data_IF_985526799836
#
_entry.id   IF_985526799836
#
_cell.length_a   1.000
_cell.length_b   1.000
_cell.length_c   1.000
_cell.angle_alpha   90.00
_cell.angle_beta   90.00
_cell.angle_gamma   90.00
#
_symmetry.space_group_name_H-M   'P 1'
#
loop_
_entity.id
_entity.type
_entity.pdbx_description
1 polymer ?
#
# COMPACT_ATOMS: atom_id res chain seq x y z
N UNK A 1 -16.12 13.12 15.49
CA UNK A 1 -15.22 11.63 15.49
C UNK A 1 -14.04 11.69 14.55
N UNK A 2 -12.99 10.86 15.10
CA UNK A 2 -11.70 10.51 13.89
C UNK A 2 -12.17 9.18 13.02
N UNK A 3 -12.04 8.94 11.96
CA UNK A 3 -12.25 7.94 11.22
C UNK A 3 -10.74 7.48 10.32
N UNK A 4 -10.52 5.84 10.05
CA UNK A 4 -9.73 5.66 9.63
C UNK A 4 -9.69 5.88 7.95
N UNK A 5 -8.37 6.12 7.31
CA UNK A 5 -8.92 6.44 6.15
C UNK A 5 -8.93 4.90 5.43
N UNK A 6 -10.03 3.79 4.55
CA UNK A 6 -9.92 2.80 4.01
C UNK A 6 -9.80 2.72 2.49
N UNK A 7 -9.13 4.28 2.57
CA UNK A 7 -8.48 4.62 1.25
C UNK A 7 -7.07 5.05 1.39
N UNK A 8 -6.49 4.59 1.87
CA UNK A 8 -4.50 4.41 2.72
C UNK A 8 -4.44 3.32 1.38
N UNK A 9 -3.56 4.07 1.01
CA UNK A 9 -2.56 2.59 -0.09
C UNK A 9 -1.89 1.85 1.12
N UNK A 10 -1.58 1.83 2.33
CA UNK A 10 -1.02 0.59 2.79
C UNK A 10 -2.09 -0.61 3.09
N UNK A 11 -3.19 -0.28 3.40
CA UNK A 11 -4.38 -0.68 2.83
C UNK A 11 -4.66 -1.95 2.10
N UNK A 12 -4.22 -1.16 1.09
CA UNK A 12 -4.67 -1.36 -0.32
C UNK A 12 -3.96 -3.24 -1.08
N UNK A 13 -2.82 -3.21 -0.57
CA UNK A 13 -2.58 -4.71 -0.43
C UNK A 13 -3.11 -5.64 0.49
N UNK A 14 -3.92 -5.57 0.74
CA UNK A 14 -5.15 -6.42 1.61
C UNK A 14 -6.57 -6.34 0.95
N UNK A 15 -6.90 -7.63 1.39
CA UNK A 15 -8.36 -7.47 0.63
C UNK A 15 -9.09 -7.33 1.62
N UNK A 16 -9.96 -6.15 1.68
CA UNK A 16 -10.64 -5.55 2.73
C UNK A 16 -12.18 -5.43 2.77
N UNK A 17 -12.42 -6.04 1.33
CA UNK A 17 -13.97 -5.93 1.19
C UNK A 17 -14.86 -6.40 1.91
N UNK A 18 -15.73 -5.91 2.18
CA UNK A 18 -16.81 -6.62 3.55
C UNK A 18 -16.03 -6.75 4.69
N UNK A 19 -14.84 -6.45 5.50
CA UNK A 19 -14.15 -6.33 6.55
C UNK A 19 -14.45 -5.14 7.54
N UNK A 20 -15.40 -5.72 8.91
CA UNK A 20 -15.62 -4.80 9.64
C UNK A 20 -14.10 -4.12 9.97
N UNK A 21 -14.34 -2.99 10.58
CA UNK A 21 -13.46 -2.23 11.43
C UNK A 21 -12.65 -2.69 12.72
N UNK A 22 -13.37 -3.98 13.11
CA UNK A 22 -12.04 -4.55 14.29
C UNK A 22 -11.21 -5.78 13.20
N UNK A 23 -11.56 -6.31 12.10
CA UNK A 23 -11.13 -7.05 11.52
C UNK A 23 -10.01 -6.33 11.07
N UNK A 24 -10.52 -4.62 10.48
CA UNK A 24 -9.13 -3.71 9.80
C UNK A 24 -8.54 -3.39 11.48
N UNK A 25 -8.49 -3.42 12.67
CA UNK A 25 -7.42 -3.02 13.67
C UNK A 25 -6.65 -3.91 13.88
N UNK A 26 -6.87 -5.56 13.90
CA UNK A 26 -6.35 -6.94 13.98
C UNK A 26 -5.25 -6.45 12.78
N UNK A 27 -6.16 -6.35 11.62
CA UNK A 27 -4.81 -6.55 10.51
C UNK A 27 -3.84 -5.33 10.71
N UNK A 28 -3.99 -4.40 11.08
CA UNK A 28 -2.99 -3.27 11.72
C UNK A 28 -2.22 -3.57 12.53
N UNK A 29 -2.65 -4.50 13.45
CA UNK A 29 -1.83 -4.87 14.34
C UNK A 29 -0.90 -6.12 13.99
N UNK A 30 -1.26 -7.16 13.25
CA UNK A 30 -0.28 -8.42 13.03
C UNK A 30 0.41 -8.30 11.63
N UNK A 31 0.12 -6.98 11.10
CA UNK A 31 0.81 -6.72 9.49
C UNK A 31 2.14 -5.31 9.26
N UNK A 32 1.24 -4.50 10.68
CA UNK A 32 1.96 -3.04 10.25
C UNK A 32 2.74 -2.12 11.39
N UNK A 33 3.01 -3.36 12.54
CA UNK A 33 3.95 -3.28 13.70
C UNK A 33 3.17 -1.91 14.25
N UNK A 34 1.96 -2.04 14.90
CA UNK A 34 0.98 -1.23 15.76
C UNK A 34 1.30 -1.14 17.28
N UNK A 35 1.78 -2.55 17.72
CA UNK A 35 2.36 -2.85 19.16
C UNK A 35 3.25 -1.83 19.59
N UNK A 36 4.57 -1.43 18.19
CA UNK A 36 5.43 -0.30 18.93
C UNK A 36 5.11 0.64 19.15
N UNK A 37 3.36 1.25 18.38
CA UNK A 37 3.02 2.79 18.80
C UNK A 37 2.36 2.62 19.78
N UNK A 38 1.75 1.36 20.40
CA UNK A 38 0.90 1.08 21.42
C UNK A 38 1.56 1.04 22.53
N UNK A 39 2.44 0.46 22.48
CA UNK A 39 3.66 0.44 23.22
C UNK A 39 3.79 2.18 23.49
N UNK A 40 4.42 2.85 22.84
CA UNK A 40 4.89 3.99 22.32
C UNK A 40 4.24 5.40 23.24
N UNK A 41 3.19 5.42 22.97
CA UNK A 41 1.90 5.84 23.21
C UNK A 41 1.64 5.69 25.31
N UNK A 42 1.62 4.21 25.21
CA UNK A 42 1.30 3.79 26.76
C UNK A 42 2.32 4.83 27.41
N UNK A 43 3.69 4.37 27.19
CA UNK A 43 4.61 5.49 27.64
C UNK A 43 4.65 6.26 27.94
N UNK A 44 4.84 7.38 27.16
CA UNK A 44 5.02 8.44 26.39
C UNK A 44 3.70 9.52 26.39
N UNK A 45 2.22 9.05 26.34
CA UNK A 45 1.23 9.53 25.39
C UNK A 45 1.37 10.02 24.14
N UNK A 46 0.77 10.78 23.37
CA UNK A 46 0.41 10.83 21.95
C UNK A 46 0.95 12.40 21.90
N UNK A 47 2.19 12.22 20.99
CA UNK A 47 2.69 13.42 20.83
C UNK A 47 2.15 14.31 19.88
N UNK A 48 2.24 15.62 20.94
CA UNK A 48 1.83 17.00 20.19
C UNK A 48 2.22 17.34 19.08
N UNK A 49 3.78 16.77 18.45
CA UNK A 49 4.56 17.68 17.65
C UNK A 49 4.31 16.75 16.71
N UNK A 50 3.16 15.79 16.43
CA UNK A 50 2.78 14.84 14.87
C UNK A 50 1.44 14.87 15.11
N UNK A 51 0.71 16.19 14.50
CA UNK A 51 -0.75 15.87 14.65
C UNK A 51 -1.29 15.09 13.64
N UNK A 52 -2.30 14.54 13.28
CA UNK A 52 -2.96 13.71 12.37
C UNK A 52 -3.53 15.16 11.58
N UNK A 53 -3.34 14.00 10.31
CA UNK A 53 -3.80 15.20 9.25
C UNK A 53 -5.54 14.67 8.71
N UNK A 54 -6.29 15.26 9.07
CA UNK A 54 -7.75 15.21 8.64
C UNK A 54 -8.25 16.30 7.10
N UNK A 55 -9.18 15.35 6.66
CA UNK A 55 -9.78 16.11 5.65
C UNK A 55 -11.51 15.60 6.25
N UNK A 56 -12.00 16.74 5.50
CA UNK A 56 -13.70 16.53 5.68
C UNK A 56 -14.33 15.60 4.40
N UNK A 57 -14.64 14.54 4.23
CA UNK A 57 -15.35 14.04 3.32
C UNK A 57 -17.07 13.35 4.42
N UNK A 58 -18.00 13.32 3.21
CA UNK A 58 -19.32 13.13 3.52
C UNK A 58 -19.64 13.01 4.87
N UNK A 59 -18.99 14.74 5.66
CA UNK A 59 -19.66 15.00 6.70
C UNK A 59 -18.66 14.72 8.10
N UNK A 60 -17.70 13.46 7.63
CA UNK A 60 -17.01 12.64 8.33
C UNK A 60 -15.44 13.26 8.39
N UNK A 61 -14.78 13.32 9.64
CA UNK A 61 -13.45 13.51 9.57
C UNK A 61 -12.48 12.40 8.86
N UNK A 62 -12.05 12.21 8.05
CA UNK A 62 -11.26 10.88 7.69
C UNK A 62 -9.72 11.57 8.27
N UNK A 63 -8.97 10.59 8.80
CA UNK A 63 -7.60 10.74 8.66
C UNK A 63 -7.06 10.31 7.62
N UNK A 64 -6.12 11.04 6.95
CA UNK A 64 -5.36 10.82 5.61
C UNK A 64 -4.04 10.40 6.07
N UNK A 65 -3.53 10.56 6.88
CA UNK A 65 -1.93 10.72 7.63
C UNK A 65 -2.07 10.67 9.02
N UNK A 66 -1.38 9.43 9.42
CA UNK A 66 -1.41 9.22 10.78
C UNK A 66 -2.59 8.00 11.19
N UNK A 67 -2.99 7.09 10.14
CA UNK A 67 -3.54 5.79 10.35
C UNK A 67 -3.52 5.26 11.58
N UNK A 68 -2.26 4.66 11.53
CA UNK A 68 -1.32 3.38 12.51
C UNK A 68 -1.59 4.56 14.08
N UNK A 69 -1.27 5.63 13.94
CA UNK A 69 -1.44 6.04 15.50
C UNK A 69 -2.90 6.40 16.20
N UNK A 70 -4.07 6.73 14.76
CA UNK A 70 -5.12 6.95 15.24
C UNK A 70 -5.62 5.42 15.62
N UNK A 71 -5.07 4.37 14.86
CA UNK A 71 -5.98 3.15 15.02
C UNK A 71 -5.21 2.16 16.87
N UNK A 72 -3.87 2.66 16.85
CA UNK A 72 -3.14 2.61 18.73
C UNK A 72 -4.05 3.32 19.63
N UNK A 73 -4.53 4.38 19.13
CA UNK A 73 -5.20 5.08 20.24
C UNK A 73 -7.12 4.33 20.18
N UNK A 74 -7.69 4.08 19.08
CA UNK A 74 -8.78 3.25 19.07
C UNK A 74 -8.63 1.92 20.08
N UNK A 75 -8.01 1.20 19.64
CA UNK A 75 -7.37 -0.11 20.26
C UNK A 75 -7.50 0.37 22.32
N UNK A 76 -6.70 1.26 22.46
CA UNK A 76 -6.61 2.05 23.63
C UNK A 76 -7.77 2.68 24.51
N UNK A 77 -8.34 3.27 23.71
CA UNK A 77 -9.68 3.63 24.32
C UNK A 77 -10.67 3.00 24.18
N UNK A 78 -11.07 2.19 23.30
CA UNK A 78 -12.02 0.48 23.47
C UNK A 78 -11.41 -0.40 24.53
N UNK A 79 -12.25 -0.58 25.35
CA UNK A 79 -11.97 -2.06 26.40
C UNK A 79 -12.14 -3.11 25.60
N UNK A 80 -13.03 -3.24 24.75
CA UNK A 80 -13.05 -4.51 23.97
C UNK A 80 -12.22 -5.23 23.08
N UNK A 81 -11.50 -3.67 22.38
CA UNK A 81 -10.54 -4.16 21.49
C UNK A 81 -9.14 -4.59 22.48
N UNK A 82 -9.35 -3.28 23.45
CA UNK A 82 -7.99 -3.59 24.26
C UNK A 82 -8.05 -5.23 24.83
N UNK A 83 -8.70 -6.00 24.87
CA UNK A 83 -8.83 -6.93 25.64
C UNK A 83 -8.31 -8.01 24.54
N UNK A 84 -8.92 -7.93 23.45
CA UNK A 84 -8.98 -9.07 22.25
C UNK A 84 -7.36 -8.81 21.78
N UNK A 85 -6.94 -7.35 21.44
CA UNK A 85 -5.77 -7.09 20.38
C UNK A 85 -4.54 -7.55 21.29
N UNK A 86 -4.96 -6.38 22.69
CA UNK A 86 -3.86 -6.20 23.55
C UNK A 86 -3.06 -7.28 24.35
N UNK A 87 -1.57 -7.65 24.83
CA UNK A 87 -1.04 -8.52 25.19
C UNK A 87 -1.21 -8.05 26.93
N UNK A 88 -1.60 -9.09 28.22
CA UNK A 88 -1.84 -8.34 28.86
C UNK A 88 -0.56 -7.62 29.82
N UNK A 89 0.81 -7.76 29.40
CA UNK A 89 2.04 -7.12 29.62
C UNK A 89 1.77 -5.85 29.04
N UNK A 90 1.07 -4.84 28.37
CA UNK A 90 0.68 -3.92 27.77
C UNK A 90 -0.96 -3.41 28.42
N UNK A 91 -1.82 -3.95 28.33
CA UNK A 91 -3.13 -3.14 28.26
C UNK A 91 -2.65 -3.03 30.02
N UNK A 92 -2.43 -4.16 31.36
CA UNK A 92 -2.46 -3.54 31.88
C UNK A 92 -1.25 -2.32 32.84
N UNK A 93 -0.70 -1.88 31.64
CA UNK A 93 -0.05 -0.16 32.05
C UNK A 93 -1.04 0.63 31.23
N UNK A 94 -2.08 0.49 30.82
CA UNK A 94 -3.01 1.82 30.42
C UNK A 94 -3.52 2.23 31.39
N UNK A 95 -3.23 3.01 31.98
CA UNK A 95 -3.77 4.04 33.18
C UNK A 95 -5.41 5.08 32.47
N UNK A 96 -6.38 5.01 33.44
CA UNK A 96 -7.24 6.03 33.25
C UNK A 96 -7.01 7.44 33.00
N UNK A 97 -5.80 7.67 33.44
CA UNK A 97 -5.63 9.20 33.12
C UNK A 97 -5.02 8.74 32.08
N UNK A 98 -4.19 8.14 31.23
CA UNK A 98 -3.94 7.83 29.87
C UNK A 98 -5.01 8.03 28.68
N UNK A 99 -6.03 7.14 29.25
CA UNK A 99 -7.45 7.06 28.37
C UNK A 99 -7.83 8.78 28.19
N UNK A 100 -8.29 9.22 29.49
CA UNK A 100 -9.07 10.35 29.25
C UNK A 100 -7.89 11.73 28.26
N UNK A 101 -6.54 11.86 28.33
CA UNK A 101 -5.45 12.45 27.33
C UNK A 101 -5.64 12.01 26.02
N UNK A 102 -5.95 10.83 25.56
CA UNK A 102 -6.23 9.92 24.40
C UNK A 102 -7.67 10.26 23.37
N UNK A 103 -8.35 11.15 24.50
CA UNK A 103 -9.73 11.26 24.07
C UNK A 103 -9.96 12.51 23.03
N UNK A 104 -8.97 13.71 23.04
CA UNK A 104 -8.21 14.74 22.62
C UNK A 104 -6.94 14.58 22.10
N UNK A 105 -7.10 14.82 20.80
CA UNK A 105 -6.14 14.20 19.67
C UNK A 105 -5.62 15.53 19.24
N UNK A 106 -4.64 16.03 18.84
CA UNK A 106 -3.84 16.86 17.71
C UNK A 106 -4.22 16.49 16.29
N UNK A 107 -4.77 17.54 15.63
CA UNK A 107 -4.97 17.53 14.40
C UNK A 107 -4.84 19.05 13.67
N UNK A 108 -4.34 18.67 12.07
CA UNK A 108 -4.23 19.53 11.17
C UNK A 108 -5.55 18.95 10.13
N UNK A 109 -6.46 20.15 10.16
CA UNK A 109 -7.04 20.00 9.12
C UNK A 109 -6.71 20.53 7.83
N UNK A 110 -7.10 20.07 6.62
CA UNK A 110 -6.83 19.87 5.10
C UNK A 110 -8.09 20.42 4.38
N UNK A 111 -8.40 21.10 3.40
CA UNK A 111 -9.06 21.25 2.90
C UNK A 111 -9.27 20.16 1.97
N UNK A 112 -8.64 19.12 1.13
CA UNK A 112 -8.65 18.60 0.58
C UNK A 112 -7.98 17.75 -0.01
N UNK A 113 -8.25 16.17 0.14
CA UNK A 113 -6.58 15.29 -0.25
C UNK A 113 -5.65 15.86 -1.00
N UNK A 114 -6.34 16.41 -2.14
CA UNK A 114 -5.21 16.98 -2.82
C UNK A 114 -3.98 18.07 -2.30
N UNK A 115 -4.65 18.75 -1.34
CA UNK A 115 -3.78 19.90 -0.85
C UNK A 115 -2.84 18.89 0.11
N UNK A 116 -2.56 17.55 0.32
CA UNK A 116 -1.65 16.94 1.11
C UNK A 116 -1.18 16.40 0.47
N UNK A 117 -0.88 15.89 -0.72
CA UNK A 117 -0.92 14.68 -1.67
C UNK A 117 1.09 14.98 -1.40
N UNK A 118 1.48 16.42 -1.67
CA UNK A 118 3.08 16.36 -1.72
C UNK A 118 3.82 16.19 -0.89
N UNK A 119 2.90 16.52 0.48
CA UNK A 119 3.45 16.33 1.89
C UNK A 119 3.51 14.61 2.21
N UNK A 120 1.98 13.93 2.03
CA UNK A 120 2.56 12.58 1.91
C UNK A 120 3.16 11.91 0.95
N UNK A 121 3.07 12.15 -0.16
CA UNK A 121 4.27 11.72 -1.23
C UNK A 121 5.90 11.96 -0.61
N UNK A 122 6.20 12.81 -0.48
CA UNK A 122 7.57 12.93 0.07
C UNK A 122 8.32 12.24 1.33
N UNK A 123 6.91 11.97 2.28
CA UNK A 123 7.22 11.33 3.80
C UNK A 123 7.05 10.17 3.80
N UNK A 124 6.41 9.98 2.62
CA UNK A 124 6.24 8.16 1.99
C UNK A 124 7.10 6.92 1.47
N UNK A 125 7.09 8.24 0.05
CA UNK A 125 7.91 7.72 -0.87
C UNK A 125 8.78 7.48 -0.67
N UNK A 126 10.10 9.37 -0.12
CA UNK A 126 11.33 9.26 -0.11
C UNK A 126 11.66 9.14 1.17
N UNK A 127 11.11 9.77 1.79
CA UNK A 127 10.93 9.96 3.62
C UNK A 127 11.50 8.78 4.78
N UNK A 128 11.87 9.29 5.86
CA UNK A 128 12.08 8.26 6.97
C UNK A 128 10.84 7.01 6.98
N UNK A 129 9.29 7.40 6.68
CA UNK A 129 8.32 6.30 7.31
C UNK A 129 7.74 6.07 5.82
N UNK A 130 9.12 4.83 4.98
CA UNK A 130 8.19 4.90 4.03
C UNK A 130 7.31 3.97 3.52
N UNK A 131 6.39 3.87 2.55
CA UNK A 131 5.68 2.57 1.96
C UNK A 131 6.36 1.64 1.58
N UNK A 132 5.35 0.41 1.31
CA UNK A 132 6.33 -0.65 0.83
C UNK A 132 6.08 0.17 -0.90
N UNK A 133 6.64 -0.92 -1.74
CA UNK A 133 6.25 -0.50 -3.26
C UNK A 133 5.18 -0.38 -3.82
N UNK A 134 3.85 -1.42 -3.74
CA UNK A 134 2.88 -1.16 -3.93
C UNK A 134 1.93 0.02 -3.36
N UNK A 135 2.31 0.30 -2.36
CA UNK A 135 1.30 1.17 -1.75
C UNK A 135 1.58 2.53 -2.42
N UNK A 136 3.01 2.83 -2.26
CA UNK A 136 3.90 3.62 -3.33
C UNK A 136 3.14 3.95 -4.64
N UNK A 137 2.67 2.89 -5.44
CA UNK A 137 2.59 2.69 -6.70
C UNK A 137 1.18 3.05 -7.07
N UNK A 138 -0.14 2.36 -5.56
CA UNK A 138 -1.09 3.17 -5.68
C UNK A 138 -1.07 4.62 -5.19
N UNK A 139 -0.23 5.27 -4.31
CA UNK A 139 -0.31 6.65 -4.42
C UNK A 139 -0.08 7.26 -5.66
N UNK A 140 0.80 7.00 -6.48
CA UNK A 140 1.11 7.82 -7.60
C UNK A 140 0.60 7.80 -8.51
N UNK A 141 -0.66 6.38 -8.27
CA UNK A 141 -1.35 6.20 -9.64
C UNK A 141 -2.31 6.90 -9.28
N UNK A 142 -2.85 7.40 -7.82
CA UNK A 142 -4.08 7.87 -7.31
C UNK A 142 -3.45 9.63 -7.84
N UNK A 143 -2.78 9.73 -7.31
CA UNK A 143 -2.51 11.27 -8.02
C UNK A 143 -1.96 11.55 -9.27
N UNK A 144 -1.41 10.98 -9.89
CA UNK A 144 -1.54 11.03 -11.28
C UNK A 144 -2.89 11.10 -12.22
N UNK A 145 -3.62 9.94 -11.87
CA UNK A 145 -4.92 9.78 -12.66
C UNK A 145 -6.05 10.93 -12.23
N UNK A 146 -6.18 11.47 -10.86
CA UNK A 146 -7.29 11.91 -10.22
C UNK A 146 -6.93 13.42 -10.15
N UNK A 147 -5.53 13.67 -10.20
CA UNK A 147 -5.39 15.50 -9.95
C UNK A 147 -4.34 15.56 -11.09
N UNK A 148 -4.22 14.87 -12.47
CA UNK A 148 -3.33 14.77 -13.42
C UNK A 148 -1.96 15.97 -13.36
N UNK A 149 -1.77 14.87 -12.57
CA UNK A 149 0.11 15.67 -12.60
C UNK A 149 0.87 14.75 -13.35
N UNK A 150 1.26 15.34 -13.94
CA UNK A 150 2.58 14.47 -14.25
C UNK A 150 3.60 13.32 -14.17
N UNK A 151 4.00 12.28 -14.25
CA UNK A 151 4.93 11.22 -13.37
C UNK A 151 6.30 12.03 -13.31
N UNK A 152 6.50 13.18 -14.12
CA UNK A 152 7.66 13.73 -14.13
C UNK A 152 7.76 14.74 -12.81
N UNK A 153 6.63 15.51 -12.80
CA UNK A 153 6.47 16.51 -11.69
C UNK A 153 6.10 15.87 -10.45
N UNK A 154 5.46 14.60 -10.47
CA UNK A 154 5.56 13.42 -9.09
C UNK A 154 6.83 13.12 -9.00
N UNK A 155 8.02 12.50 -9.88
CA UNK A 155 9.12 12.56 -9.23
C UNK A 155 9.82 13.54 -9.06
N UNK A 156 9.85 14.40 -9.87
CA UNK A 156 10.16 15.84 -8.77
C UNK A 156 9.94 16.03 -7.63
N UNK A 157 8.70 16.28 -7.75
CA UNK A 157 8.49 16.93 -6.05
C UNK A 157 8.32 15.89 -4.79
N UNK A 158 8.30 14.28 -5.20
CA UNK A 158 9.17 13.71 -3.92
C UNK A 158 10.33 13.04 -4.22
N UNK A 159 11.37 13.66 -5.15
CA UNK A 159 12.70 13.54 -4.96
C UNK A 159 13.34 12.50 -5.66
N UNK A 160 12.42 11.92 -6.19
CA UNK A 160 12.78 10.57 -7.11
C UNK A 160 14.08 10.75 -8.14
N UNK A 161 15.04 10.22 -8.08
CA UNK A 161 16.24 10.57 -9.31
C UNK A 161 16.70 8.82 -9.64
N UNK A 162 15.71 7.94 -9.61
CA UNK A 162 16.34 6.40 -10.50
C UNK A 162 14.85 6.16 -11.43
N UNK A 163 14.18 6.97 -11.58
CA UNK A 163 12.92 6.57 -12.53
C UNK A 163 11.98 5.87 -11.94
N UNK A 164 11.76 5.53 -10.46
CA UNK A 164 11.24 4.47 -9.57
C UNK A 164 9.63 5.26 -9.78
N UNK A 165 9.43 6.38 -10.05
CA UNK A 165 7.90 6.55 -9.68
C UNK A 165 7.20 6.28 -11.27
N UNK A 166 7.61 6.10 -12.77
CA UNK A 166 7.51 5.50 -13.36
C UNK A 166 7.46 3.85 -13.89
N UNK A 167 8.55 3.21 -12.89
CA UNK A 167 8.60 2.00 -12.75
C UNK A 167 7.36 1.58 -12.32
N UNK A 168 6.81 2.36 -10.80
CA UNK A 168 6.20 1.88 -10.04
C UNK A 168 4.80 2.25 -10.46
N UNK A 169 4.54 3.07 -11.44
CA UNK A 169 3.16 3.16 -12.09
C UNK A 169 3.11 2.34 -13.25
N UNK A 170 3.94 2.13 -13.95
CA UNK A 170 3.43 0.88 -14.87
C UNK A 170 3.47 -0.26 -14.23
N UNK A 171 3.70 -1.03 -13.06
CA UNK A 171 3.74 -2.34 -12.52
C UNK A 171 2.46 -2.16 -12.31
N UNK A 172 1.69 -0.75 -11.42
CA UNK A 172 0.45 -1.06 -10.79
C UNK A 172 -0.60 -0.93 -11.86
N UNK A 173 -0.51 0.02 -13.08
CA UNK A 173 -1.12 -0.20 -14.29
C UNK A 173 -1.04 -2.19 -14.89
N UNK A 174 -0.46 -2.37 -15.05
CA UNK A 174 -0.25 -3.76 -15.26
C UNK A 174 -1.18 -4.86 -14.33
N UNK A 175 -0.70 -4.36 -13.12
CA UNK A 175 -2.21 -5.44 -12.60
C UNK A 175 -3.23 -5.03 -12.87
N UNK A 176 -4.02 -3.94 -12.81
CA UNK A 176 -5.19 -3.15 -13.08
C UNK A 176 -6.19 -3.62 -14.54
N UNK A 177 -4.99 -3.93 -15.51
CA UNK A 177 -5.60 -3.99 -17.03
C UNK A 177 -5.54 -5.58 -16.82
N UNK A 178 -4.53 -6.60 -15.89
CA UNK A 178 -4.84 -7.80 -16.02
C UNK A 178 -6.05 -7.93 -15.04
N UNK A 179 -6.30 -7.16 -14.35
CA UNK A 179 -7.79 -7.64 -13.39
C UNK A 179 -8.64 -7.30 -14.31
N UNK A 180 -8.98 -6.18 -14.75
CA UNK A 180 -9.94 -5.85 -15.88
C UNK A 180 -10.28 -7.12 -16.65
N UNK A 181 -9.06 -7.70 -17.35
CA UNK A 181 -9.37 -8.73 -18.52
C UNK A 181 -9.05 -9.45 -18.09
N UNK A 182 -9.62 -9.92 -16.83
CA UNK A 182 -9.50 -11.02 -15.70
C UNK A 182 -8.96 -12.47 -16.03
N UNK A 183 -7.80 -11.84 -15.87
CA UNK A 183 -6.61 -13.19 -15.86
C UNK A 183 -5.72 -12.76 -14.85
N UNK A 184 -6.16 -12.13 -13.83
CA UNK A 184 -5.00 -12.11 -12.46
C UNK A 184 -6.35 -11.28 -11.44
N UNK A 185 -6.64 -11.73 -10.53
CA UNK A 185 -7.26 -11.66 -8.92
C UNK A 185 -5.94 -11.54 -7.90
N UNK A 186 -6.30 -10.29 -7.23
CA UNK A 186 -5.04 -10.34 -5.84
C UNK A 186 -5.79 -10.73 -4.88
N UNK A 187 -7.16 -10.85 -5.06
CA UNK A 187 -7.64 -11.69 -3.72
C UNK A 187 -7.09 -13.46 -4.07
N UNK A 188 -6.70 -13.84 -5.75
CA UNK A 188 -6.44 -15.31 -5.32
C UNK A 188 -4.56 -15.47 -5.22
N UNK A 189 -4.03 -14.74 -5.25
CA UNK A 189 -2.38 -15.21 -5.38
C UNK A 189 -2.17 -16.33 -4.12
N UNK A 190 -1.33 -16.83 -4.10
CA UNK A 190 -1.03 -18.32 -3.73
C UNK A 190 -0.22 -18.06 -2.05
N UNK A 191 0.81 -16.07 -2.13
CA UNK A 191 1.23 -16.26 -1.42
C UNK A 191 -0.12 -15.11 -0.28
N UNK A 192 0.50 -14.83 0.87
CA UNK A 192 -0.14 -14.00 2.55
C UNK A 192 0.04 -12.38 1.44
N UNK A 193 1.30 -12.09 0.66
CA UNK A 193 1.41 -10.78 0.27
C UNK A 193 2.02 -10.69 -1.00
N UNK A 194 1.10 -9.90 -1.62
CA UNK A 194 1.78 -9.69 -2.98
C UNK A 194 3.51 -8.63 -3.23
N UNK A 195 4.25 -9.57 -3.74
CA UNK A 195 5.41 -9.35 -3.69
C UNK A 195 5.82 -8.01 -4.78
N UNK A 196 5.43 -7.06 -4.82
CA UNK A 196 5.32 -5.82 -6.09
C UNK A 196 6.61 -5.79 -6.72
N UNK A 197 7.68 -6.21 -5.69
CA UNK A 197 8.86 -5.98 -6.96
C UNK A 197 9.52 -6.78 -7.69
N UNK A 198 8.95 -7.88 -7.61
CA UNK A 198 8.96 -8.76 -8.61
C UNK A 198 8.45 -8.53 -10.19
N UNK A 199 6.99 -7.78 -10.05
CA UNK A 199 6.76 -7.68 -11.51
C UNK A 199 7.20 -6.19 -11.96
N UNK A 200 7.49 -5.14 -11.40
CA UNK A 200 7.85 -3.68 -11.68
C UNK A 200 9.29 -4.22 -11.93
N UNK A 201 10.07 -5.36 -11.15
CA UNK A 201 11.59 -5.24 -12.02
C UNK A 201 11.59 -6.34 -12.84
N UNK A 202 10.59 -6.94 -13.33
CA UNK A 202 10.40 -7.86 -14.55
C UNK A 202 10.37 -7.12 -15.83
N UNK A 203 9.42 -6.15 -15.40
CA UNK A 203 9.19 -5.13 -16.65
C UNK A 203 10.18 -4.42 -17.19
N UNK A 204 11.35 -4.10 -16.17
CA UNK A 204 12.71 -3.86 -17.00
C UNK A 204 13.32 -4.71 -17.47
N UNK A 205 13.24 -5.95 -17.96
CA UNK A 205 13.80 -6.84 -18.78
C UNK A 205 13.25 -7.19 -19.78
N UNK A 206 14.38 -7.41 -21.06
CA UNK A 206 13.92 -7.45 -22.18
C UNK A 206 13.17 -8.31 -22.63
N UNK A 207 13.56 -9.82 -22.38
CA UNK A 207 12.66 -11.04 -22.53
C UNK A 207 11.58 -11.27 -21.92
N UNK A 208 11.27 -10.59 -21.15
CA UNK A 208 9.68 -9.72 -20.03
C UNK A 208 9.30 -8.92 -21.25
N UNK A 209 9.66 -8.37 -21.41
CA UNK A 209 9.18 -6.96 -22.40
C UNK A 209 8.54 -7.48 -24.17
N UNK A 210 9.64 -8.14 -24.39
CA UNK A 210 9.32 -8.77 -25.84
C UNK A 210 8.01 -9.82 -25.96
N UNK A 211 8.13 -10.84 -24.59
CA UNK A 211 7.17 -12.19 -24.38
C UNK A 211 5.79 -10.97 -24.03
N UNK A 212 5.59 -10.05 -23.10
CA UNK A 212 4.25 -9.13 -23.04
C UNK A 212 4.33 -8.40 -24.27
N UNK A 213 4.73 -8.32 -24.77
CA UNK A 213 4.67 -7.57 -26.56
C UNK A 213 5.07 -5.72 -26.16
N UNK A 214 5.77 -5.48 -25.25
CA UNK A 214 5.86 -4.21 -24.84
C UNK A 214 6.90 -3.57 -25.88
N UNK A 215 6.63 -3.05 -27.11
CA UNK A 215 7.32 -2.73 -27.48
C UNK A 215 8.52 -1.24 -27.60
N UNK A 216 7.50 -0.42 -26.62
CA UNK A 216 7.61 1.13 -26.51
C UNK A 216 7.35 1.63 -25.17
N UNK A 217 8.23 1.86 -24.43
CA UNK A 217 8.06 2.64 -22.94
C UNK A 217 7.01 3.74 -23.04
N UNK A 218 5.45 3.41 -22.59
CA UNK A 218 4.87 4.76 -22.34
C UNK A 218 4.67 4.63 -21.00
N UNK A 219 5.15 5.57 -20.01
CA UNK A 219 5.00 5.60 -19.11
C UNK A 219 4.12 5.58 -18.48
N UNK A 220 3.00 6.54 -19.19
CA UNK A 220 1.58 6.90 -18.78
C UNK A 220 0.52 5.80 -19.46
N UNK A 221 0.77 4.87 -20.19
CA UNK A 221 -0.14 4.05 -20.45
C UNK A 221 -0.97 3.71 -19.21
N UNK A 222 -2.25 3.48 -19.74
CA UNK A 222 -3.07 2.64 -18.80
C UNK A 222 -3.73 1.13 -19.08
N UNK A 223 -3.18 0.78 -20.38
CA UNK A 223 -3.20 -0.56 -21.01
C UNK A 223 -1.79 -0.70 -21.38
N UNK A 224 -0.51 -0.72 -20.60
CA UNK A 224 0.73 -1.23 -21.08
C UNK A 224 0.69 -2.28 -22.02
N UNK A 225 0.03 -3.62 -21.69
CA UNK A 225 0.32 -4.87 -22.23
C UNK A 225 -1.20 -4.78 -23.60
N UNK A 226 -0.49 -5.33 -24.90
CA UNK A 226 -1.30 -5.73 -25.65
C UNK A 226 -2.53 -6.70 -25.80
N UNK A 227 -3.38 -6.31 -26.13
CA UNK A 227 -4.82 -7.24 -25.62
C UNK A 227 -4.41 -8.78 -26.11
N UNK A 228 -3.88 -8.53 -27.24
CA UNK A 228 -3.27 -9.84 -27.88
C UNK A 228 -2.38 -10.59 -27.19
N UNK A 229 -1.55 -9.86 -26.31
CA UNK A 229 -0.61 -10.43 -25.11
C UNK A 229 -1.55 -10.80 -23.42
N UNK A 230 -3.13 -11.04 -23.36
CA UNK A 230 -3.77 -11.74 -22.79
C UNK A 230 -3.17 -12.34 -21.90
N UNK A 231 -2.80 -13.53 -22.99
CA UNK A 231 -2.85 -15.24 -21.89
C UNK A 231 -0.79 -15.05 -21.78
N UNK A 232 -0.75 -14.07 -22.09
CA UNK A 232 1.00 -14.21 -21.58
C UNK A 232 1.18 -13.19 -20.27
N UNK A 233 0.02 -12.27 -20.49
CA UNK A 233 -0.33 -11.31 -19.27
C UNK A 233 -0.46 -12.29 -18.05
N UNK A 234 -1.27 -13.18 -18.28
CA UNK A 234 -1.94 -14.18 -17.02
C UNK A 234 -0.92 -15.11 -16.85
N UNK A 235 -0.04 -15.98 -17.86
CA UNK A 235 1.15 -16.65 -17.66
C UNK A 235 2.01 -15.81 -16.77
N UNK A 236 2.22 -14.67 -16.48
CA UNK A 236 3.90 -13.80 -16.17
C UNK A 236 3.26 -13.56 -14.74
N UNK A 237 1.74 -13.22 -14.31
CA UNK A 237 1.20 -13.14 -13.54
C UNK A 237 1.30 -14.04 -12.32
N UNK A 238 0.86 -15.63 -12.99
CA UNK A 238 0.91 -16.61 -12.32
C UNK A 238 2.25 -17.29 -11.70
N UNK A 239 3.46 -17.20 -12.95
CA UNK A 239 4.61 -17.02 -12.11
C UNK A 239 5.33 -16.63 -11.24
N UNK A 240 4.98 -15.05 -11.19
CA UNK A 240 5.40 -14.31 -10.08
C UNK A 240 4.16 -14.14 -8.54
N UNK A 241 3.04 -15.11 -8.98
CA UNK A 241 2.32 -14.79 -7.40
C UNK A 241 1.26 -16.19 -7.51
N UNK A 242 1.26 -16.74 -8.43
CA UNK A 242 0.77 -18.11 -8.14
C UNK A 242 -1.19 -18.08 -7.89
N UNK A 243 -1.66 -18.88 -8.10
CA UNK A 243 -3.13 -18.61 -8.25
C UNK A 243 -3.66 -19.93 -6.58
N UNK A 244 -4.49 -19.19 -5.39
CA UNK A 244 -4.83 -20.77 -5.09
C UNK A 244 -6.05 -21.49 -5.13
N UNK A 245 -7.03 -20.52 -6.34
CA UNK A 245 -8.07 -21.19 -6.83
C UNK A 245 -7.78 -22.49 -7.73
N UNK A 246 -6.43 -22.56 -8.43
CA UNK A 246 -5.91 -23.18 -9.56
C UNK A 246 -4.72 -23.83 -8.76
N UNK A 247 -4.36 -24.15 -7.00
CA UNK A 247 -3.52 -24.62 -6.16
C UNK A 247 -2.25 -24.20 -7.12
N UNK A 248 -1.73 -23.71 -7.39
CA UNK A 248 -0.35 -23.20 -8.09
C UNK A 248 -0.08 -22.18 -7.61
N UNK A 249 1.59 -22.75 -7.25
CA UNK A 249 2.49 -21.96 -6.39
C UNK A 249 3.09 -21.06 -6.90
N UNK A 250 3.48 -20.13 -6.83
CA UNK A 250 4.69 -19.23 -7.49
C UNK A 250 5.69 -19.69 -7.69
N UNK A 251 6.65 -19.60 -8.89
CA UNK A 251 7.77 -19.96 -10.02
C UNK A 251 8.74 -19.27 -9.40
N UNK A 252 9.00 -17.80 -9.15
CA UNK A 252 9.60 -17.29 -8.24
C UNK A 252 9.08 -16.62 -7.36
N UNK A 253 10.52 -17.14 -6.76
CA UNK A 253 10.54 -17.12 -5.16
C UNK A 253 11.53 -15.89 -4.71
N UNK A 254 12.05 -15.17 -5.71
CA UNK A 254 13.17 -14.26 -5.28
C UNK A 254 13.65 -13.43 -6.69
N UNK A 255 14.01 -12.24 -6.36
CA UNK A 255 14.20 -11.27 -7.45
C UNK A 255 15.69 -11.86 -8.07
N UNK A 256 16.75 -12.66 -7.22
CA UNK A 256 17.90 -13.02 -7.85
C UNK A 256 18.43 -14.17 -7.04
N UNK A 257 18.40 -15.47 -7.29
CA UNK A 257 18.38 -15.86 -9.03
C UNK A 257 17.29 -16.04 -10.05
N UNK A 258 16.34 -16.39 -9.57
CA UNK A 258 15.00 -16.72 -9.84
C UNK A 258 14.36 -16.23 -11.36
N UNK A 259 14.20 -15.01 -10.73
CA UNK A 259 13.44 -13.95 -12.19
C UNK A 259 14.35 -13.56 -13.40
N UNK A 260 15.86 -13.63 -12.59
CA UNK A 260 17.01 -13.42 -14.11
C UNK A 260 17.32 -14.52 -14.47
N UNK A 261 16.97 -16.09 -13.67
CA UNK A 261 17.11 -16.93 -14.67
C UNK A 261 15.60 -17.24 -15.41
N UNK A 262 14.73 -17.02 -15.20
CA UNK A 262 13.50 -16.67 -15.90
C UNK A 262 13.86 -15.70 -17.41
N UNK A 263 14.52 -14.30 -17.01
CA UNK A 263 14.00 -13.72 -18.29
C UNK A 263 15.40 -14.30 -18.83
N UNK A 264 16.59 -15.15 -18.95
CA UNK A 264 17.18 -15.44 -19.68
C UNK A 264 16.44 -16.71 -20.49
N UNK A 265 15.35 -17.63 -20.44
CA UNK A 265 14.83 -18.63 -21.01
C UNK A 265 13.96 -17.61 -21.91
N UNK A 266 13.11 -16.30 -21.18
CA UNK A 266 12.72 -15.68 -22.41
C UNK A 266 13.61 -14.94 -23.67
N UNK A 267 14.57 -14.32 -22.99
CA UNK A 267 15.64 -13.86 -24.22
C UNK A 267 16.29 -14.77 -25.18
N UNK A 268 16.24 -16.43 -24.82
CA UNK A 268 16.52 -17.61 -25.38
C UNK A 268 15.87 -18.01 -26.92
#
# INVERSE_FOLDING_TARGET
>A
LLNIDFKNPRLAEFNLKGANINEVYKLLWDEMALEEIVISITAHGFFQTEPLLVVEEDKQKIVIEGNRRLSAVKIILDTQLSHDILPEKISGKISAQLRKELEVLPVLELGSREDAWRFIGFKHINGAAKWNSFAKAIYIADVHNKYKISLDDIAYQVGDTHNTVQKLYQGIMVIEQAERLKVFERSDIAKRRLYFSHLYTALQYEGFKEFLGISEFNAESKEPIPVEKKSELGEVLSWLYGSKKKNVDPVIKSQNPDLKNLEKILSS
#
